data_IF_952785558107
#
_entry.id   IF_952785558107
#
_cell.length_a   1.000
_cell.length_b   1.000
_cell.length_c   1.000
_cell.angle_alpha   90.00
_cell.angle_beta   90.00
_cell.angle_gamma   90.00
#
_symmetry.space_group_name_H-M   'P 1'
#
loop_
_entity.id
_entity.type
_entity.pdbx_description
1 polymer ?
#
# COMPACT_ATOMS: atom_id res chain seq x y z
N UNK A 1 -3.76 6.53 22.34
CA UNK A 1 -4.79 5.46 21.84
C UNK A 1 -5.90 6.04 21.08
N UNK A 2 -5.67 4.74 19.73
CA UNK A 2 -6.18 5.35 18.60
C UNK A 2 -7.90 5.16 18.59
N UNK A 3 -8.81 6.01 18.30
CA UNK A 3 -9.86 6.29 18.76
C UNK A 3 -10.90 5.13 18.80
N UNK A 4 -12.01 5.35 19.49
CA UNK A 4 -13.04 4.36 19.18
C UNK A 4 -13.81 3.92 17.37
N UNK A 5 -13.60 3.05 17.03
CA UNK A 5 -13.69 3.06 15.60
C UNK A 5 -15.75 2.92 15.57
N UNK A 6 -16.13 3.62 14.99
CA UNK A 6 -17.90 3.45 14.83
C UNK A 6 -17.94 2.34 14.13
N UNK A 7 -17.31 1.96 13.26
CA UNK A 7 -17.42 0.66 11.82
C UNK A 7 -16.90 -0.58 12.53
N UNK A 8 -16.22 -0.56 13.80
CA UNK A 8 -15.60 -1.53 13.96
C UNK A 8 -13.86 -1.97 13.49
N UNK A 9 -13.24 -2.73 14.91
CA UNK A 9 -12.25 -3.25 14.80
C UNK A 9 -11.91 -4.14 13.33
N UNK A 10 -12.62 -4.37 12.67
CA UNK A 10 -12.22 -4.79 11.08
C UNK A 10 -11.80 -3.93 10.18
N UNK A 11 -12.18 -3.20 10.37
CA UNK A 11 -11.98 -1.69 9.75
C UNK A 11 -10.97 -1.06 10.68
N UNK A 12 -10.06 -1.27 10.82
CA UNK A 12 -8.87 -0.61 11.44
C UNK A 12 -7.44 -1.35 11.82
N UNK A 13 -6.32 -1.44 10.96
CA UNK A 13 -4.91 -2.19 11.23
C UNK A 13 -3.91 -1.24 11.74
N UNK A 14 -2.96 -2.04 12.30
CA UNK A 14 -2.17 -0.92 12.86
C UNK A 14 -1.02 -2.06 12.41
N UNK A 15 0.11 -0.80 13.06
CA UNK A 15 1.30 -0.94 12.48
C UNK A 15 2.44 -0.83 13.37
N UNK A 16 3.45 -0.58 13.25
CA UNK A 16 5.21 -0.04 13.79
C UNK A 16 5.54 0.04 13.19
N UNK A 17 6.15 1.63 12.76
CA UNK A 17 7.18 1.79 11.24
C UNK A 17 8.39 2.15 12.77
N UNK A 18 9.43 2.06 11.90
CA UNK A 18 11.23 2.46 12.29
C UNK A 18 11.77 3.55 12.05
N UNK A 19 10.90 4.55 10.69
CA UNK A 19 10.52 5.72 10.46
C UNK A 19 9.67 6.47 11.24
N UNK A 20 10.06 8.07 11.21
CA UNK A 20 8.89 8.97 11.29
C UNK A 20 7.95 9.15 10.51
N UNK A 21 6.94 10.02 11.19
CA UNK A 21 5.36 9.87 10.20
C UNK A 21 5.67 11.19 9.31
N UNK A 22 6.76 11.91 9.00
CA UNK A 22 6.86 12.54 8.13
C UNK A 22 7.11 11.90 7.06
N UNK A 23 8.34 11.19 7.20
CA UNK A 23 9.40 10.08 6.58
C UNK A 23 8.11 8.93 5.83
N UNK A 24 7.63 8.57 6.71
CA UNK A 24 6.53 7.43 5.87
C UNK A 24 4.97 8.58 5.19
N UNK A 25 4.82 9.58 5.52
CA UNK A 25 3.53 10.38 4.45
C UNK A 25 4.47 10.83 3.27
N UNK A 26 5.75 11.01 3.01
CA UNK A 26 6.21 10.80 1.55
C UNK A 26 6.41 10.16 1.37
N UNK A 27 6.95 8.98 1.65
CA UNK A 27 7.04 7.09 1.08
C UNK A 27 5.59 7.12 0.29
N UNK A 28 4.31 7.01 1.34
CA UNK A 28 3.15 7.04 0.93
C UNK A 28 2.29 7.39 -0.51
N UNK A 29 3.32 8.99 -0.24
CA UNK A 29 2.17 10.30 -1.40
C UNK A 29 3.64 9.98 -2.63
N UNK A 30 4.80 9.72 -2.70
CA UNK A 30 5.69 9.43 -3.62
C UNK A 30 5.44 8.10 -4.48
N UNK A 31 4.95 7.36 -4.09
CA UNK A 31 5.41 6.27 -4.24
C UNK A 31 3.73 4.61 -3.83
N UNK A 32 3.06 5.38 -3.14
CA UNK A 32 1.73 4.39 -2.44
C UNK A 32 0.78 4.98 -2.98
N UNK A 33 0.44 6.40 -4.09
CA UNK A 33 -0.78 6.86 -4.58
C UNK A 33 -1.42 7.59 -3.57
N UNK A 34 -1.21 7.76 -2.19
CA UNK A 34 -2.00 8.54 -0.95
C UNK A 34 -1.66 10.11 -2.02
N UNK A 35 -2.78 10.65 -1.09
CA UNK A 35 -2.32 12.11 -0.84
C UNK A 35 -1.73 12.68 0.59
N UNK A 36 -1.33 13.45 0.33
CA UNK A 36 -0.53 13.85 1.60
C UNK A 36 -1.80 14.84 2.37
N UNK A 37 -1.70 14.56 3.90
CA UNK A 37 -2.99 15.37 4.72
C UNK A 37 -1.61 16.11 5.71
N UNK A 38 -2.37 17.25 6.38
CA UNK A 38 -1.83 18.29 6.80
C UNK A 38 -2.12 17.71 8.90
N UNK A 39 -1.60 16.76 9.15
CA UNK A 39 -1.85 16.57 10.57
C UNK A 39 -3.17 16.51 11.09
N UNK A 40 -4.15 16.54 10.37
CA UNK A 40 -5.36 17.04 11.39
C UNK A 40 -6.15 15.96 11.90
N UNK A 41 -6.38 15.73 13.16
CA UNK A 41 -7.15 15.03 14.36
C UNK A 41 -8.85 14.49 14.14
N UNK A 42 -9.78 14.07 12.96
CA UNK A 42 -10.69 14.17 12.39
C UNK A 42 -11.32 13.16 13.52
N UNK A 43 -10.87 12.47 14.28
CA UNK A 43 -11.32 11.55 15.61
C UNK A 43 -11.10 12.50 17.05
N UNK A 44 -10.88 13.48 16.81
CA UNK A 44 -10.45 14.63 18.04
C UNK A 44 -9.45 14.34 18.68
N UNK A 45 -8.90 15.18 20.08
CA UNK A 45 -7.46 15.53 19.91
C UNK A 45 -6.96 14.34 20.48
N UNK A 46 -5.92 14.05 20.39
CA UNK A 46 -4.83 12.99 20.72
C UNK A 46 -5.50 11.39 20.48
N UNK A 47 -6.58 11.30 19.35
CA UNK A 47 -6.84 10.28 18.76
C UNK A 47 -6.26 9.64 17.45
N UNK A 48 -4.68 10.63 17.42
CA UNK A 48 -4.00 10.42 15.75
C UNK A 48 -4.10 11.15 15.44
N UNK A 49 -3.43 11.72 14.49
CA UNK A 49 -3.54 12.75 13.26
C UNK A 49 -2.90 12.02 12.06
N UNK A 50 -3.78 12.41 11.15
CA UNK A 50 -3.89 11.65 9.63
C UNK A 50 -2.88 12.63 8.87
N UNK A 51 -1.97 11.20 8.32
CA UNK A 51 -0.38 11.60 7.55
C UNK A 51 -0.39 11.73 6.33
N UNK A 52 -1.65 10.53 5.86
CA UNK A 52 -2.21 10.29 4.33
C UNK A 52 -3.34 9.89 4.22
N UNK A 53 -4.02 10.17 2.75
CA UNK A 53 -5.37 9.61 2.78
C UNK A 53 -5.68 9.21 1.24
N UNK A 54 -6.36 7.86 1.14
CA UNK A 54 -6.61 7.72 0.04
C UNK A 54 -7.66 6.74 0.15
N UNK A 55 -8.68 7.07 -0.98
CA UNK A 55 -9.95 6.13 -1.42
C UNK A 55 -10.92 6.69 -0.15
N UNK A 56 -11.07 7.31 0.50
CA UNK A 56 -11.79 7.69 1.58
C UNK A 56 -11.28 6.96 3.06
N UNK A 57 -10.62 6.76 2.74
CA UNK A 57 -9.83 6.35 4.15
C UNK A 57 -8.60 6.83 4.79
N UNK A 58 -8.37 6.62 5.74
CA UNK A 58 -7.23 7.30 6.45
C UNK A 58 -5.74 6.65 6.68
N UNK A 59 -4.45 7.08 6.99
CA UNK A 59 -3.39 6.62 7.53
C UNK A 59 -3.29 7.67 8.41
N UNK A 60 -2.74 7.07 9.90
CA UNK A 60 -2.89 8.05 11.35
C UNK A 60 -1.52 7.32 12.20
N UNK A 61 -1.09 8.77 12.42
CA UNK A 61 -0.11 8.39 13.32
C UNK A 61 -0.93 8.48 14.76
N UNK A 62 0.08 8.09 15.79
CA UNK A 62 -0.52 8.53 17.31
C UNK A 62 0.32 9.61 17.60
N UNK A 63 1.53 9.61 17.59
CA UNK A 63 3.21 10.87 17.57
C UNK A 63 3.04 11.09 16.32
N UNK A 64 3.09 12.52 16.07
CA UNK A 64 3.71 13.47 15.09
C UNK A 64 5.29 12.99 14.99
N UNK A 65 6.01 13.27 16.15
CA UNK A 65 7.52 13.48 16.62
C UNK A 65 7.59 12.43 17.45
N UNK A 66 7.41 11.03 17.10
CA UNK A 66 8.46 10.06 17.17
C UNK A 66 8.97 9.54 16.70
N UNK A 67 9.81 8.79 17.41
CA UNK A 67 11.21 7.72 16.44
C UNK A 67 10.46 6.64 15.91
N UNK A 68 10.06 6.06 16.59
CA UNK A 68 8.85 5.22 16.32
C UNK A 68 7.39 5.56 16.04
N UNK A 69 7.05 5.48 14.99
CA UNK A 69 5.53 5.46 14.85
C UNK A 69 4.54 4.56 14.73
N UNK A 70 3.89 4.85 15.60
CA UNK A 70 2.11 3.25 15.73
C UNK A 70 1.52 4.63 14.50
N UNK A 71 1.19 3.32 13.37
CA UNK A 71 0.34 3.53 12.31
C UNK A 71 -1.18 3.18 12.19
N UNK A 72 -1.83 3.72 12.06
CA UNK A 72 -3.38 3.65 12.06
C UNK A 72 -4.04 3.44 10.42
N UNK A 73 -4.47 2.52 9.70
CA UNK A 73 -5.19 2.70 8.72
C UNK A 73 -6.55 2.33 9.43
N UNK A 74 -7.55 3.06 8.55
CA UNK A 74 -8.78 3.16 9.32
C UNK A 74 -9.65 4.10 7.87
N UNK A 75 -10.65 3.59 7.72
CA UNK A 75 -11.93 4.43 7.45
C UNK A 75 -11.77 6.32 7.53
N UNK A 76 -12.57 6.90 6.66
CA UNK A 76 -12.50 8.52 7.20
C UNK A 76 -13.81 8.79 8.19
N UNK A 77 -14.12 9.63 8.69
CA UNK A 77 -15.43 9.64 9.73
C UNK A 77 -16.74 9.75 8.81
N UNK A 78 -16.97 9.76 8.09
CA UNK A 78 -17.68 10.17 7.28
C UNK A 78 -18.12 8.71 6.51
N UNK A 79 -17.11 7.51 5.87
CA UNK A 79 -17.42 6.15 5.77
C UNK A 79 -17.52 5.34 7.11
N UNK A 80 -16.55 5.82 7.86
CA UNK A 80 -17.22 4.72 9.37
C UNK A 80 -18.35 5.13 9.85
N UNK A 81 -19.14 5.83 9.41
CA UNK A 81 -20.42 6.24 10.16
C UNK A 81 -21.48 5.61 9.18
N UNK A 82 -20.79 5.44 7.76
CA UNK A 82 -21.92 4.68 6.95
C UNK A 82 -21.70 3.27 7.11
N UNK A 83 -20.36 2.85 7.10
CA UNK A 83 -20.38 1.51 7.09
C UNK A 83 -20.88 0.68 8.78
N UNK A 84 -20.60 1.78 9.80
CA UNK A 84 -21.26 1.72 11.07
C UNK A 84 -23.09 1.66 11.11
N UNK A 85 -23.92 2.42 10.22
CA UNK A 85 -25.48 2.45 9.51
C UNK A 85 -25.82 1.03 9.14
N UNK A 86 -24.62 0.36 8.62
CA UNK A 86 -24.93 -0.97 7.77
C UNK A 86 -24.57 -1.82 8.75
N UNK A 87 -24.14 -2.11 9.75
CA UNK A 87 -23.39 -3.15 10.46
C UNK A 87 -24.60 -3.08 12.00
N UNK A 88 -25.36 -1.62 11.83
CA UNK A 88 -26.43 -1.54 12.99
C UNK A 88 -27.75 -1.76 12.17
N UNK A 89 -28.11 -2.48 11.38
CA UNK A 89 -28.95 -2.68 10.82
C UNK A 89 -30.38 -1.64 10.00
N UNK A 90 -29.24 -0.27 9.80
CA UNK A 90 -29.65 0.69 9.80
C UNK A 90 -29.37 1.07 7.85
N UNK A 91 -29.40 0.07 7.06
CA UNK A 91 -28.73 0.04 5.81
C UNK A 91 -30.12 0.72 5.14
N UNK A 92 -31.84 0.00 5.81
CA UNK A 92 -32.43 0.52 4.67
C UNK A 92 -32.76 1.87 4.54
N UNK A 93 -32.72 2.74 4.98
CA UNK A 93 -32.19 4.59 5.44
C UNK A 93 -31.27 4.95 4.24
N UNK A 94 -31.07 4.39 3.72
CA UNK A 94 -30.32 5.05 2.94
C UNK A 94 -30.95 4.65 1.22
N UNK A 95 -31.32 5.24 0.72
CA UNK A 95 -31.33 4.64 -0.90
C UNK A 95 -30.34 4.72 -1.64
N UNK A 96 -30.55 3.82 -2.40
CA UNK A 96 -29.26 3.84 -3.59
C UNK A 96 -28.95 5.22 -4.41
N UNK A 97 -29.47 6.03 -4.55
CA UNK A 97 -29.18 7.56 -4.99
C UNK A 97 -28.21 7.98 -4.03
N UNK A 98 -28.72 8.30 -2.38
CA UNK A 98 -28.02 8.66 -1.63
C UNK A 98 -26.27 7.87 -1.47
N UNK A 99 -26.50 6.36 -1.52
CA UNK A 99 -25.39 5.41 -1.65
C UNK A 99 -24.28 6.05 -2.75
N UNK A 100 -25.31 6.36 -4.06
CA UNK A 100 -24.50 6.59 -5.12
C UNK A 100 -23.95 8.24 -5.51
N UNK A 101 -24.37 9.01 -4.49
CA UNK A 101 -23.78 10.55 -4.19
C UNK A 101 -22.34 9.96 -3.35
N UNK A 102 -22.79 9.57 -1.96
CA UNK A 102 -21.65 9.26 -1.35
C UNK A 102 -20.23 8.57 -1.77
N UNK A 103 -20.81 7.64 -1.93
CA UNK A 103 -19.69 6.57 -2.56
C UNK A 103 -19.43 6.53 -4.06
N UNK A 104 -20.15 6.82 -5.01
CA UNK A 104 -19.74 6.83 -6.69
C UNK A 104 -20.39 5.12 -6.44
N UNK A 105 -21.54 4.35 -5.73
CA UNK A 105 -21.93 2.75 -5.52
C UNK A 105 -23.19 2.74 -5.39
N UNK A 106 -24.22 1.91 -6.78
CA UNK A 106 -25.43 2.16 -6.42
C UNK A 106 -26.01 1.17 -5.54
N UNK A 107 -25.40 0.59 -4.78
CA UNK A 107 -25.49 -0.60 -3.71
C UNK A 107 -24.84 -0.64 -2.47
N UNK A 108 -25.54 -1.42 -1.39
CA UNK A 108 -24.68 -1.61 -0.26
C UNK A 108 -24.04 -2.84 -0.50
N UNK A 109 -24.00 -3.76 -1.65
CA UNK A 109 -22.93 -4.82 -1.83
C UNK A 109 -21.56 -3.57 -2.27
N UNK A 110 -22.12 -2.98 -3.89
CA UNK A 110 -21.01 -2.09 -4.38
C UNK A 110 -20.08 -1.49 -3.57
N UNK A 111 -20.81 -1.02 -2.25
CA UNK A 111 -19.74 0.05 -1.51
C UNK A 111 -18.97 -0.95 -0.18
N UNK A 112 -20.05 -2.15 0.20
CA UNK A 112 -18.83 -2.70 0.96
C UNK A 112 -17.64 -3.21 0.04
N UNK A 113 -17.87 -3.96 -0.83
CA UNK A 113 -16.54 -4.59 -2.17
C UNK A 113 -15.50 -3.25 -1.89
N UNK A 114 -16.06 -2.37 -2.90
CA UNK A 114 -15.55 -0.87 -3.14
C UNK A 114 -14.53 -1.00 -2.03
N UNK A 115 -14.93 -0.58 -0.63
CA UNK A 115 -14.31 0.08 0.32
C UNK A 115 -13.27 -1.27 0.73
N UNK A 116 -13.95 -2.66 0.95
CA UNK A 116 -12.92 -3.45 1.67
C UNK A 116 -11.86 -3.63 0.65
N UNK A 117 -11.59 -3.50 -0.58
CA UNK A 117 -10.54 -3.75 -1.75
C UNK A 117 -10.21 -2.19 -1.50
N UNK A 118 -10.52 -0.73 -1.13
CA UNK A 118 -9.72 -0.01 -0.98
C UNK A 118 -8.93 -0.03 0.34
N UNK A 119 -9.52 -0.74 1.53
CA UNK A 119 -9.14 -1.13 2.62
C UNK A 119 -7.73 -1.75 2.51
N UNK A 120 -8.09 -3.18 1.64
CA UNK A 120 -6.66 -4.46 1.83
C UNK A 120 -5.84 -3.84 1.03
N UNK A 121 -6.18 -3.15 -0.13
CA UNK A 121 -4.92 -2.26 -0.84
C UNK A 121 -4.27 -1.10 -0.29
N UNK A 122 -4.75 0.08 0.42
CA UNK A 122 -4.03 0.63 1.12
C UNK A 122 -3.48 -0.13 2.63
N UNK A 123 -3.96 -1.10 3.58
CA UNK A 123 -3.22 -1.80 4.18
C UNK A 123 -2.11 -2.51 3.43
N UNK A 124 -2.08 -3.29 2.37
CA UNK A 124 -0.60 -3.56 1.62
C UNK A 124 0.19 -2.73 1.52
N UNK A 125 0.27 -1.63 0.71
CA UNK A 125 0.96 -0.25 0.75
C UNK A 125 1.66 0.62 1.90
N UNK A 126 0.32 0.51 2.89
CA UNK A 126 1.35 0.53 4.19
C UNK A 126 2.53 -0.13 4.81
N UNK A 127 1.76 -1.60 4.77
CA UNK A 127 2.62 -2.37 4.72
C UNK A 127 4.20 -2.79 4.10
N UNK A 128 3.92 -2.33 2.63
CA UNK A 128 5.31 -2.28 2.28
C UNK A 128 6.11 -0.79 2.19
N UNK A 129 5.31 0.16 2.69
CA UNK A 129 6.64 1.20 3.11
C UNK A 129 6.95 1.08 4.79
N UNK A 130 6.24 0.25 5.39
CA UNK A 130 6.74 0.05 7.03
C UNK A 130 7.79 -0.75 7.13
N UNK A 131 7.80 -1.70 5.81
CA UNK A 131 8.85 -2.61 5.55
C UNK A 131 9.93 -2.05 4.80
N UNK A 132 9.83 -1.27 4.32
CA UNK A 132 10.68 -0.34 3.44
C UNK A 132 11.07 -0.91 1.94
N UNK A 133 10.23 -1.37 1.77
CA UNK A 133 9.72 -2.07 0.17
C UNK A 133 9.13 -1.46 -0.54
N UNK A 134 8.43 -0.73 -0.52
CA UNK A 134 7.01 0.35 -1.02
C UNK A 134 8.43 1.63 -1.99
N UNK A 135 8.09 0.77 -3.59
CA UNK A 135 8.62 2.00 -4.55
C UNK A 135 10.15 1.23 -4.57
N UNK A 136 10.43 0.05 -4.22
CA UNK A 136 11.46 -0.64 -4.69
C UNK A 136 11.13 -1.20 -5.98
N UNK A 137 11.84 -1.27 -6.94
CA UNK A 137 11.33 -2.62 -8.20
C UNK A 137 11.83 -3.85 -7.69
N UNK A 138 10.89 -4.76 -7.91
CA UNK A 138 10.67 -6.23 -7.21
C UNK A 138 12.28 -6.36 -8.24
N UNK A 139 12.63 -7.29 -6.90
CA UNK A 139 13.88 -7.81 -7.12
C UNK A 139 13.45 -9.27 -7.38
N UNK A 140 13.34 -9.14 -8.78
CA UNK A 140 13.18 -11.04 -9.45
C UNK A 140 14.41 -11.97 -9.06
N UNK A 141 13.69 -12.99 -7.77
CA UNK A 141 14.75 -13.62 -8.05
C UNK A 141 16.04 -14.31 -8.90
N UNK A 142 16.64 -14.32 -8.96
CA UNK A 142 17.57 -14.23 -10.33
C UNK A 142 17.14 -16.19 -10.04
N UNK A 143 17.13 -16.98 -11.38
CA UNK A 143 16.51 -17.97 -11.76
C UNK A 143 17.78 -18.89 -11.34
N UNK A 144 18.10 -19.10 -10.25
CA UNK A 144 18.37 -20.45 -10.25
C UNK A 144 18.97 -21.39 -11.00
N UNK A 145 19.77 -21.35 -11.85
CA UNK A 145 20.13 -22.01 -13.05
C UNK A 145 20.98 -23.49 -12.17
N UNK A 146 20.19 -24.08 -11.75
CA UNK A 146 21.46 -25.59 -12.03
C UNK A 146 21.67 -25.85 -12.95
N UNK A 147 22.71 -25.75 -12.63
CA UNK A 147 24.07 -26.21 -13.34
C UNK A 147 23.97 -27.63 -13.11
N UNK A 148 23.33 -28.75 -13.52
CA UNK A 148 23.51 -30.02 -13.33
C UNK A 148 25.00 -30.44 -14.65
N UNK A 149 26.27 -30.61 -13.59
CA UNK A 149 27.40 -30.86 -13.85
C UNK A 149 27.34 -32.22 -15.35
N UNK A 150 26.85 -32.99 -15.08
CA UNK A 150 26.36 -33.91 -16.20
C UNK A 150 25.95 -33.90 -17.36
N UNK A 151 25.64 -32.72 -17.98
CA UNK A 151 25.17 -32.85 -19.33
C UNK A 151 25.92 -31.51 -19.89
N UNK A 152 27.53 -31.13 -19.71
CA UNK A 152 28.07 -30.68 -20.44
C UNK A 152 28.50 -31.39 -21.80
N UNK A 153 28.04 -30.55 -23.13
CA UNK A 153 28.22 -31.33 -24.35
C UNK A 153 29.76 -31.16 -24.43
N UNK A 154 31.03 -31.93 -24.46
CA UNK A 154 32.00 -31.98 -25.24
C UNK A 154 32.12 -31.06 -25.91
N UNK A 155 32.65 -30.39 -26.39
CA UNK A 155 32.69 -29.15 -27.79
C UNK A 155 34.36 -30.10 -27.99
N UNK A 156 34.27 -30.34 -29.35
CA UNK A 156 35.63 -30.77 -29.51
C UNK A 156 36.56 -29.68 -29.58
N UNK A 157 37.91 -30.04 -29.52
CA UNK A 157 38.77 -28.51 -28.91
C UNK A 157 38.93 -28.27 -30.61
N UNK A 158 38.95 -28.27 -31.62
CA UNK A 158 38.61 -27.79 -32.92
C UNK A 158 38.03 -26.95 -33.11
N UNK A 159 37.12 -26.57 -32.01
CA UNK A 159 35.99 -25.29 -32.26
C UNK A 159 36.54 -24.05 -31.33
N UNK A 160 37.58 -24.64 -30.80
CA UNK A 160 38.20 -23.65 -29.73
C UNK A 160 39.56 -22.72 -30.61
N UNK A 161 39.04 -22.09 -31.76
CA UNK A 161 40.16 -20.87 -32.08
C UNK A 161 39.77 -19.97 -31.39
N UNK A 162 41.26 -19.77 -30.93
CA UNK A 162 41.34 -18.43 -30.67
C UNK A 162 40.96 -17.27 -31.85
N UNK A 163 39.85 -16.36 -31.20
CA UNK A 163 39.81 -15.29 -32.29
C UNK A 163 40.73 -14.68 -31.97
N UNK A 164 41.60 -14.03 -33.16
CA UNK A 164 42.98 -12.80 -32.77
C UNK A 164 42.02 -11.70 -32.92
N UNK A 165 42.06 -10.89 -32.33
CA UNK A 165 41.30 -9.77 -32.08
C UNK A 165 42.06 -8.41 -32.76
N UNK A 166 41.83 -9.23 -34.40
CA UNK A 166 42.20 -7.73 -35.44
C UNK A 166 40.67 -7.26 -36.34
N UNK A 167 39.74 -7.99 -35.61
CA UNK A 167 38.45 -7.39 -36.49
C UNK A 167 37.46 -6.73 -35.60
N UNK A 168 38.09 -6.42 -34.65
CA UNK A 168 36.65 -5.00 -33.62
C UNK A 168 36.80 -3.97 -34.30
N UNK A 169 37.94 -3.56 -35.60
CA UNK A 169 37.71 -1.77 -36.63
C UNK A 169 36.30 -2.47 -37.53
N UNK A 170 35.48 -1.77 -36.97
CA UNK A 170 34.03 -1.42 -37.82
C UNK A 170 32.54 -1.63 -37.22
N UNK A 171 32.13 -1.01 -36.52
CA UNK A 171 31.78 0.22 -36.99
C UNK A 171 31.49 1.20 -36.29
N UNK A 172 32.44 2.47 -36.29
CA UNK A 172 31.84 3.93 -36.02
C UNK A 172 30.88 4.31 -37.43
N UNK A 173 29.64 4.58 -37.06
CA UNK A 173 29.16 5.53 -37.92
C UNK A 173 27.90 5.65 -37.45
#
# INVERSE_FOLDING_TARGET
>A
MFGLYPAGVRWAQSYTASTDAKSLQKCLVDHGGCTAALFHQPFGVQRGAVIAQRDGLFVLTHVIEADQAEIVVTPGVELQNLLWSFDSGYSGQWSGRELQILTGCPDWDAVLKQTSDAFRRLCGTVQAAVDGTLGKPASRPEPTLTIDDDDVPFLPDDYLQPITLAEIQSCDH
#
